data_IF_346926480221
#
_entry.id   IF_346926480221
#
_cell.length_a   1.000
_cell.length_b   1.000
_cell.length_c   1.000
_cell.angle_alpha   90.00
_cell.angle_beta   90.00
_cell.angle_gamma   90.00
#
_symmetry.space_group_name_H-M   'P 1'
#
loop_
_entity.id
_entity.type
_entity.pdbx_description
1 polymer ?
#
# COMPACT_ATOMS: atom_id res chain seq x y z
N UNK A 1 15.65 -30.31 10.80
CA UNK A 1 14.78 -30.07 9.78
C UNK A 1 13.76 -29.52 10.23
N UNK A 2 13.30 -28.15 10.15
CA UNK A 2 12.37 -27.16 10.40
C UNK A 2 11.17 -28.01 9.34
N UNK A 3 9.88 -28.29 9.91
CA UNK A 3 9.02 -29.35 9.48
C UNK A 3 8.34 -28.19 8.52
N UNK A 4 7.82 -28.43 7.14
CA UNK A 4 7.65 -27.93 5.96
C UNK A 4 6.40 -26.73 6.68
N UNK A 5 5.36 -27.64 7.51
CA UNK A 5 4.30 -26.78 8.23
C UNK A 5 5.47 -25.49 9.17
N UNK A 6 6.38 -25.23 9.53
CA UNK A 6 6.53 -24.26 10.64
C UNK A 6 7.40 -23.02 9.62
N UNK A 7 8.40 -23.77 8.14
CA UNK A 7 8.56 -22.88 6.67
C UNK A 7 7.20 -22.32 6.28
N UNK A 8 5.98 -22.63 6.48
CA UNK A 8 5.05 -22.16 6.04
C UNK A 8 4.36 -21.05 6.73
N UNK A 9 4.58 -21.69 8.30
CA UNK A 9 4.38 -20.32 9.47
C UNK A 9 5.17 -19.41 9.32
N UNK A 10 6.35 -19.42 9.49
CA UNK A 10 7.37 -18.12 9.08
C UNK A 10 7.13 -17.73 7.84
N UNK A 11 7.05 -18.00 6.40
CA UNK A 11 6.63 -16.95 5.19
C UNK A 11 5.12 -16.18 5.64
N UNK A 12 4.18 -16.75 6.88
CA UNK A 12 3.33 -15.91 6.91
C UNK A 12 3.77 -14.32 7.41
N UNK A 13 4.71 -14.50 8.72
CA UNK A 13 5.11 -13.48 8.99
C UNK A 13 6.35 -12.34 8.48
N UNK A 14 6.35 -12.65 7.08
CA UNK A 14 7.33 -12.12 6.38
C UNK A 14 6.42 -11.04 5.67
N UNK A 15 6.93 -9.82 5.62
CA UNK A 15 6.46 -8.44 4.83
C UNK A 15 6.77 -8.71 3.37
N UNK A 16 4.89 -8.47 2.84
CA UNK A 16 4.88 -8.53 1.22
C UNK A 16 4.57 -6.97 1.58
N UNK A 17 4.40 -7.19 -0.29
CA UNK A 17 3.94 -5.53 -0.63
C UNK A 17 2.57 -5.17 -0.48
N UNK A 18 1.49 -6.24 -0.67
CA UNK A 18 0.59 -5.83 0.10
C UNK A 18 0.05 -5.11 1.38
N UNK A 19 1.40 -5.45 2.23
CA UNK A 19 1.03 -5.18 3.80
C UNK A 19 1.75 -3.58 3.74
N UNK A 20 3.04 -3.68 2.83
CA UNK A 20 3.61 -2.33 2.60
C UNK A 20 2.54 -1.03 2.34
N UNK A 21 1.53 -1.11 1.41
CA UNK A 21 0.74 -0.49 0.79
C UNK A 21 -0.17 -0.30 1.86
N UNK A 22 -0.77 -1.27 2.60
CA UNK A 22 -1.61 -1.38 3.65
C UNK A 22 -1.18 -0.34 4.77
N UNK A 23 -0.23 -0.22 5.16
CA UNK A 23 0.49 0.56 5.93
C UNK A 23 0.46 2.34 5.20
N UNK A 24 1.02 1.67 4.60
CA UNK A 24 1.00 3.37 3.78
C UNK A 24 -0.18 3.95 3.82
N UNK A 25 -1.43 3.21 3.04
CA UNK A 25 -2.50 3.85 3.20
C UNK A 25 -2.93 3.90 4.02
N UNK A 26 -2.91 3.10 5.49
CA UNK A 26 -3.71 3.00 7.30
C UNK A 26 -2.70 4.20 7.72
N UNK A 27 -1.79 4.76 7.52
CA UNK A 27 -1.22 6.21 8.08
C UNK A 27 -1.36 7.24 7.56
N UNK A 28 -2.64 7.61 6.68
CA UNK A 28 -3.05 8.58 5.89
C UNK A 28 -4.06 9.12 7.30
N UNK A 29 -4.54 10.66 6.81
CA UNK A 29 -4.79 11.43 8.12
C UNK A 29 -6.71 11.44 7.74
N UNK A 30 -6.80 10.88 6.50
CA UNK A 30 -8.31 10.27 6.44
C UNK A 30 -8.78 9.30 6.44
N UNK A 31 -10.40 9.04 6.25
CA UNK A 31 -10.95 7.77 6.69
C UNK A 31 -10.81 7.55 5.50
N UNK A 32 -11.09 8.32 4.48
CA UNK A 32 -11.60 7.91 3.38
C UNK A 32 -11.22 8.73 1.92
N UNK A 33 -10.11 6.98 0.65
CA UNK A 33 -9.01 7.48 -0.08
C UNK A 33 -9.63 7.20 -1.13
N UNK A 34 -9.91 8.26 -2.00
CA UNK A 34 -10.44 8.23 -3.42
C UNK A 34 -9.47 6.85 -4.31
N UNK A 35 -10.54 6.40 -4.50
CA UNK A 35 -10.15 5.12 -5.43
C UNK A 35 -9.78 5.49 -6.81
N UNK A 36 -8.77 5.67 -7.26
CA UNK A 36 -8.00 6.21 -8.26
C UNK A 36 -6.07 5.50 -8.87
N UNK A 37 -7.05 4.27 -9.48
CA UNK A 37 -5.74 3.50 -10.01
C UNK A 37 -4.34 4.40 -10.55
N UNK A 38 -5.17 5.48 -11.85
CA UNK A 38 -3.87 6.08 -12.45
C UNK A 38 -2.93 6.81 -11.52
N UNK A 39 -3.72 8.02 -10.22
CA UNK A 39 -3.03 8.06 -9.09
C UNK A 39 -2.22 7.83 -8.12
N UNK A 40 -2.73 6.81 -7.95
CA UNK A 40 -1.97 5.57 -7.40
C UNK A 40 -0.45 5.14 -7.94
N UNK A 41 -0.63 4.63 -9.12
CA UNK A 41 0.90 4.25 -10.27
C UNK A 41 1.37 5.84 -10.46
N UNK A 42 0.84 6.98 -10.64
CA UNK A 42 1.75 7.68 -11.00
C UNK A 42 2.78 8.83 -9.73
N UNK A 43 1.73 8.49 -8.12
CA UNK A 43 2.30 8.58 -6.96
C UNK A 43 3.51 7.83 -6.55
N UNK A 44 3.29 6.52 -6.68
CA UNK A 44 4.04 5.42 -6.22
C UNK A 44 5.40 5.46 -7.29
N UNK A 45 5.08 5.55 -8.88
CA UNK A 45 6.24 5.66 -9.26
C UNK A 45 7.31 6.66 -9.01
N UNK A 46 6.58 7.84 -8.37
CA UNK A 46 7.25 9.45 -8.45
C UNK A 46 8.29 9.10 -6.35
N UNK A 47 7.80 8.57 -5.79
CA UNK A 47 7.98 7.97 -4.89
C UNK A 47 8.99 7.15 -5.06
N UNK A 48 9.16 5.78 -5.96
CA UNK A 48 9.67 4.99 -5.80
C UNK A 48 11.72 5.53 -6.42
N UNK A 49 11.79 6.73 -6.96
CA UNK A 49 12.40 7.23 -7.25
C UNK A 49 13.57 7.94 -6.23
N UNK A 50 12.29 8.04 -4.88
CA UNK A 50 13.64 8.37 -3.71
C UNK A 50 13.27 7.50 -2.91
N UNK A 51 12.53 6.76 -2.50
CA UNK A 51 12.66 5.95 -1.52
C UNK A 51 12.89 4.51 -1.85
N UNK A 52 14.19 4.03 -1.43
CA UNK A 52 14.64 2.44 -1.82
C UNK A 52 13.77 1.17 -1.73
N UNK A 53 12.73 1.48 -0.94
CA UNK A 53 11.93 0.37 -0.30
C UNK A 53 10.96 0.26 -1.10
N UNK A 54 10.18 1.69 -1.96
CA UNK A 54 9.17 1.13 -2.87
C UNK A 54 10.02 1.37 -4.64
N UNK A 55 11.37 1.60 -4.72
CA UNK A 55 12.71 0.98 -5.74
C UNK A 55 12.14 -0.58 -5.77
N UNK A 56 12.41 -1.17 -4.99
CA UNK A 56 13.06 -2.57 -4.60
C UNK A 56 11.80 -3.31 -4.72
N UNK A 57 10.52 -2.98 -4.41
CA UNK A 57 8.93 -3.94 -4.32
C UNK A 57 8.37 -3.39 -5.83
N UNK A 58 8.83 -2.26 -6.49
CA UNK A 58 7.75 -1.89 -7.25
C UNK A 58 8.46 -1.83 -8.68
N UNK A 59 8.74 -2.73 -9.96
CA UNK A 59 8.68 -2.32 -10.92
C UNK A 59 7.71 -1.50 -12.20
N UNK A 60 8.28 -0.81 -12.70
CA UNK A 60 7.24 0.05 -13.45
C UNK A 60 7.61 0.33 -15.49
N UNK A 61 7.08 0.09 -15.99
CA UNK A 61 7.10 0.08 -17.13
C UNK A 61 5.98 2.02 -17.40
N UNK A 62 7.27 2.82 -17.87
CA UNK A 62 6.99 3.79 -18.50
C UNK A 62 6.89 4.05 -19.50
N UNK A 63 6.71 3.00 -20.80
CA UNK A 63 6.15 3.46 -22.08
C UNK A 63 5.15 3.49 -22.58
N UNK A 64 4.08 3.80 -21.48
CA UNK A 64 2.73 3.82 -22.07
C UNK A 64 2.57 5.48 -21.68
N UNK A 65 1.03 5.53 -21.48
CA UNK A 65 0.17 6.95 -21.11
C UNK A 65 0.78 7.52 -19.64
N UNK A 66 0.62 6.38 -18.72
CA UNK A 66 1.56 6.80 -17.66
C UNK A 66 2.30 5.88 -16.77
N UNK A 67 3.25 5.77 -16.45
CA UNK A 67 3.90 4.70 -15.14
C UNK A 67 3.11 3.71 -14.78
N UNK A 68 3.45 2.69 -15.21
CA UNK A 68 2.58 1.34 -14.40
C UNK A 68 3.04 0.04 -13.94
N UNK A 69 2.78 -0.33 -12.86
CA UNK A 69 3.62 -1.36 -11.80
C UNK A 69 2.11 -2.60 -11.61
N UNK A 70 2.40 -3.38 -12.71
CA UNK A 70 1.54 -4.73 -12.52
C UNK A 70 1.05 -5.20 -10.77
N UNK A 71 2.56 -4.92 -10.21
CA UNK A 71 2.80 -5.44 -8.66
C UNK A 71 1.74 -4.94 -7.63
N UNK A 72 2.16 -3.67 -8.18
CA UNK A 72 1.51 -2.52 -7.19
C UNK A 72 -0.39 -1.99 -7.50
N UNK A 73 -0.87 -2.70 -9.10
CA UNK A 73 -2.23 -2.91 -9.50
C UNK A 73 -2.66 -4.26 -8.30
N UNK A 74 -2.04 -5.26 -8.53
CA UNK A 74 -1.94 -6.61 -8.02
C UNK A 74 -2.01 -6.48 -6.52
N UNK A 75 -2.11 -5.99 -5.71
CA UNK A 75 -1.74 -5.82 -4.54
C UNK A 75 -2.56 -4.98 -3.35
N UNK A 76 -2.80 -3.76 -4.51
CA UNK A 76 -4.27 -3.34 -4.05
C UNK A 76 -5.68 -3.86 -4.68
N UNK A 77 -5.45 -5.11 -5.14
CA UNK A 77 -6.87 -5.89 -6.04
C UNK A 77 -6.64 -7.13 -4.54
N UNK A 78 -5.64 -7.77 -4.28
CA UNK A 78 -5.31 -8.28 -3.20
C UNK A 78 -6.18 -8.04 -1.84
N UNK A 79 -5.74 -6.59 -1.63
CA UNK A 79 -6.56 -5.94 -0.46
C UNK A 79 -7.74 -5.51 -0.54
N UNK A 80 -8.57 -5.14 -1.45
CA UNK A 80 -9.99 -5.35 -2.14
C UNK A 80 -10.64 -6.59 -1.68
N UNK A 81 -10.24 -7.51 -2.27
CA UNK A 81 -10.64 -8.96 -2.10
C UNK A 81 -11.00 -9.48 -0.48
N UNK A 82 -9.32 -9.02 0.32
CA UNK A 82 -9.40 -9.38 1.32
C UNK A 82 -10.17 -8.32 2.79
N UNK A 83 -10.46 -7.48 1.96
CA UNK A 83 -11.82 -6.57 2.49
C UNK A 83 -10.86 -5.83 3.30
N UNK A 84 -9.47 -5.71 3.40
CA UNK A 84 -8.55 -4.59 3.79
C UNK A 84 -8.78 -2.72 3.38
N UNK A 85 -9.47 -3.16 2.57
CA UNK A 85 -9.34 -1.74 1.70
C UNK A 85 -11.07 -2.21 1.42
N UNK A 86 -11.77 -1.73 2.30
CA UNK A 86 -13.39 -1.93 1.79
C UNK A 86 -13.75 -0.73 1.40
N UNK A 87 -15.31 -1.12 0.48
CA UNK A 87 -15.51 0.20 -0.62
C UNK A 87 -16.99 0.49 0.26
N UNK A 88 -16.94 1.87 0.78
CA UNK A 88 -17.59 2.21 2.00
C UNK A 88 -19.24 2.33 1.05
N UNK A 89 -19.38 3.09 -0.30
CA UNK A 89 -20.35 3.38 -0.88
C UNK A 89 -20.52 2.54 -2.69
N UNK A 90 -22.20 2.42 -2.78
CA UNK A 90 -22.35 1.62 -3.57
C UNK A 90 -21.85 2.55 -5.18
N UNK A 91 -21.47 3.51 -5.02
CA UNK A 91 -20.23 4.10 -5.90
C UNK A 91 -18.80 3.63 -6.18
N UNK A 92 -18.46 2.76 -5.23
CA UNK A 92 -17.05 2.35 -5.07
C UNK A 92 -16.23 3.03 -5.46
N UNK A 93 -16.55 4.52 -5.07
CA UNK A 93 -15.62 5.77 -5.44
C UNK A 93 -14.08 6.38 -3.96
N UNK A 94 -13.92 5.45 -3.20
CA UNK A 94 -13.35 5.43 -2.02
C UNK A 94 -13.42 4.27 -1.51
N UNK A 95 -11.77 4.29 -0.54
CA UNK A 95 -11.57 2.79 0.27
C UNK A 95 -11.76 3.57 1.54
N UNK A 96 -12.00 2.84 2.41
CA UNK A 96 -11.44 2.62 3.53
C UNK A 96 -10.97 1.13 4.12
N UNK A 97 -9.62 2.14 5.51
CA UNK A 97 -8.57 0.95 5.70
C UNK A 97 -9.01 0.02 6.79
N UNK A 98 -8.46 -1.05 6.84
CA UNK A 98 -9.23 -1.97 7.94
C UNK A 98 -7.96 -1.75 9.01
N UNK A 99 -8.10 -0.71 10.34
CA UNK A 99 -7.20 -0.67 11.08
C UNK A 99 -6.91 -1.91 11.73
N UNK A 100 -7.36 -2.94 11.99
CA UNK A 100 -7.25 -4.20 12.19
C UNK A 100 -5.99 -4.94 11.90
N UNK A 101 -6.00 -5.17 10.46
CA UNK A 101 -5.00 -5.49 10.00
C UNK A 101 -3.80 -4.61 9.68
N UNK A 102 -4.02 -3.57 9.50
CA UNK A 102 -2.81 -2.33 9.94
C UNK A 102 -1.82 -2.42 10.49
N UNK A 103 -2.55 -3.11 12.02
CA UNK A 103 -1.68 -3.56 13.45
C UNK A 103 -0.95 -4.46 12.64
N UNK A 104 -1.21 -5.76 12.57
CA UNK A 104 -1.01 -6.64 12.08
C UNK A 104 -0.25 -6.42 11.05
N UNK A 105 -0.22 -5.53 10.26
CA UNK A 105 0.59 -5.88 9.04
C UNK A 105 1.97 -5.10 9.65
N UNK A 106 1.70 -3.73 10.80
CA UNK A 106 2.44 -3.21 11.14
C UNK A 106 3.73 -4.03 11.80
N UNK A 107 3.29 -5.07 12.79
CA UNK A 107 4.13 -6.36 13.25
C UNK A 107 5.41 -6.97 12.46
N UNK A 108 5.22 -6.56 11.35
CA UNK A 108 5.86 -7.84 10.17
C UNK A 108 6.97 -6.52 10.29
N UNK A 109 7.50 -5.21 10.51
CA UNK A 109 8.35 -4.10 9.79
C UNK A 109 9.22 -4.32 11.49
N UNK A 110 10.24 -4.03 11.11
CA UNK A 110 11.08 -3.33 12.24
C UNK A 110 10.66 -2.13 12.39
N UNK A 111 10.85 -0.92 13.89
CA UNK A 111 10.61 0.03 13.77
C UNK A 111 11.34 1.29 12.98
N UNK A 112 12.40 0.84 11.92
CA UNK A 112 13.45 1.46 11.26
C UNK A 112 12.37 2.27 9.65
N UNK A 113 11.97 0.68 9.62
CA UNK A 113 11.37 0.44 8.30
C UNK A 113 9.52 1.22 8.28
N UNK A 114 9.17 0.93 9.57
CA UNK A 114 8.04 2.13 10.17
C UNK A 114 8.19 3.12 10.16
N UNK A 115 9.42 4.27 10.38
CA UNK A 115 9.88 5.23 10.23
C UNK A 115 9.82 5.71 8.59
N UNK A 116 10.56 5.05 8.38
CA UNK A 116 10.23 5.28 6.49
C UNK A 116 8.92 5.20 6.09
N UNK A 117 7.99 4.41 5.99
CA UNK A 117 6.86 3.75 5.74
C UNK A 117 6.05 5.29 6.37
N UNK A 118 5.86 5.72 7.22
CA UNK A 118 5.43 6.82 7.73
C UNK A 118 5.83 8.29 7.12
N UNK A 119 7.19 7.94 6.70
CA UNK A 119 7.24 9.24 5.75
C UNK A 119 6.99 9.11 4.19
N UNK A 120 7.10 8.24 3.87
CA UNK A 120 6.71 7.81 2.74
C UNK A 120 5.06 8.25 2.28
N UNK A 121 3.85 7.48 3.54
CA UNK A 121 2.63 8.08 3.80
C UNK A 121 2.74 9.49 3.78
N UNK A 122 3.69 10.29 4.44
CA UNK A 122 3.30 11.56 4.25
C UNK A 122 3.24 12.42 2.77
N UNK A 123 4.46 11.62 2.22
CA UNK A 123 4.65 12.16 0.92
C UNK A 123 3.65 12.05 -0.05
N UNK A 124 3.36 11.17 0.22
CA UNK A 124 2.24 10.10 -0.46
C UNK A 124 1.02 11.02 -0.22
N UNK A 125 0.27 11.54 0.93
CA UNK A 125 -0.56 12.46 0.72
C UNK A 125 -0.78 13.36 0.37
N UNK A 126 0.92 14.10 0.77
CA UNK A 126 0.61 15.60 -0.36
C UNK A 126 0.98 15.60 -1.65
N UNK A 127 1.34 14.28 -2.47
CA UNK A 127 1.66 14.14 -3.67
C UNK A 127 -0.05 13.77 -4.38
N UNK A 128 -1.17 13.49 -3.45
CA UNK A 128 -2.56 12.86 -4.16
C UNK A 128 -3.15 14.62 -3.47
N UNK A 129 -2.64 15.09 -2.78
CA UNK A 129 -3.08 16.61 -2.59
C UNK A 129 -4.89 16.32 -2.07
N UNK A 130 -5.33 17.83 -2.85
CA UNK A 130 -7.33 17.41 -1.92
C UNK A 130 -7.82 16.33 -2.81
N UNK A 131 -7.18 15.22 -3.80
CA UNK A 131 -7.93 14.79 -4.24
C UNK A 131 -8.21 13.10 -3.61
N UNK A 132 -7.00 12.96 -2.29
CA UNK A 132 -7.09 11.61 -1.67
C UNK A 132 -7.73 11.57 -0.40
N UNK A 133 -8.90 12.58 -0.47
CA UNK A 133 -9.00 12.79 1.05
C UNK A 133 -10.48 13.33 0.95
N UNK A 134 -11.79 12.77 1.29
CA UNK A 134 -13.26 13.35 1.65
C UNK A 134 -13.32 13.16 3.50
N UNK A 135 -14.03 13.91 3.62
CA UNK A 135 -14.56 13.94 5.30
C UNK A 135 -15.75 13.43 5.16
#
# INVERSE_FOLDING_TARGET
MASKVDEFLDSLSEPTVTDLILLILGNLSCQNINRNMIMFQKVFYDLSKKYPLLEQRFRFNTSGIYPYSEELERAIYRLEWAQALGAVNPSYTSYQVDKKQVEESRQKYSPYEIEEIEQISREFEKHMGEYVCYI
#
